data_IF_541893056242
#
_entry.id   IF_541893056242
#
_cell.length_a   1.000
_cell.length_b   1.000
_cell.length_c   1.000
_cell.angle_alpha   90.00
_cell.angle_beta   90.00
_cell.angle_gamma   90.00
#
_symmetry.space_group_name_H-M   'P 1'
#
loop_
_entity.id
_entity.type
_entity.pdbx_description
1 polymer ?
#
# COMPACT_ATOMS: atom_id res chain seq x y z
N UNK A 1 -26.44 -25.88 -23.25
CA UNK A 1 -25.05 -25.43 -23.35
C UNK A 1 -25.41 -24.13 -23.48
N UNK A 2 -25.07 -22.95 -22.90
CA UNK A 2 -25.56 -21.32 -23.00
C UNK A 2 -24.57 -20.57 -24.19
N UNK A 3 -25.89 -19.86 -25.19
CA UNK A 3 -24.87 -19.12 -26.24
C UNK A 3 -24.06 -18.20 -25.49
N UNK A 4 -23.03 -18.56 -25.92
CA UNK A 4 -22.17 -17.18 -25.53
C UNK A 4 -21.78 -16.08 -26.76
N UNK A 5 -22.36 -15.42 -26.79
CA UNK A 5 -21.94 -14.51 -28.56
C UNK A 5 -21.30 -13.10 -28.14
N UNK A 6 -21.24 -12.95 -26.92
CA UNK A 6 -19.86 -11.63 -27.08
C UNK A 6 -18.72 -11.43 -27.01
N UNK A 7 -17.78 -11.48 -27.87
CA UNK A 7 -16.80 -11.26 -27.81
C UNK A 7 -15.90 -9.92 -26.98
N UNK A 8 -14.51 -10.01 -26.37
CA UNK A 8 -13.90 -9.13 -26.05
C UNK A 8 -12.57 -9.38 -26.89
N UNK A 9 -11.42 -8.52 -27.02
CA UNK A 9 -10.65 -8.90 -27.39
C UNK A 9 -9.27 -7.84 -26.72
N UNK A 10 -8.30 -8.40 -26.21
CA UNK A 10 -7.31 -7.09 -25.58
C UNK A 10 -5.99 -7.61 -26.56
N UNK A 11 -4.90 -6.75 -26.89
CA UNK A 11 -3.92 -6.57 -27.79
C UNK A 11 -3.02 -6.85 -26.37
N UNK A 12 -1.93 -7.71 -26.77
CA UNK A 12 -0.61 -7.59 -25.67
C UNK A 12 0.31 -8.02 -26.45
N UNK A 13 1.67 -7.36 -25.60
CA UNK A 13 3.05 -7.29 -26.03
C UNK A 13 3.30 -9.17 -25.84
N UNK A 14 4.34 -9.11 -26.96
CA UNK A 14 4.87 -10.57 -26.42
C UNK A 14 5.33 -11.29 -25.28
N UNK A 15 5.93 -10.12 -24.31
CA UNK A 15 6.18 -10.29 -23.18
C UNK A 15 4.80 -10.68 -22.32
N UNK A 16 4.29 -9.89 -22.65
CA UNK A 16 2.60 -10.10 -21.67
C UNK A 16 1.57 -11.38 -22.01
N UNK A 17 1.73 -11.64 -23.10
CA UNK A 17 1.71 -13.14 -23.86
C UNK A 17 2.38 -13.84 -23.03
N UNK A 18 3.34 -14.13 -23.07
CA UNK A 18 4.28 -15.37 -22.44
C UNK A 18 4.26 -15.68 -21.15
N UNK A 19 4.21 -14.64 -20.21
CA UNK A 19 3.57 -13.97 -18.46
C UNK A 19 2.38 -14.63 -18.42
N UNK A 20 1.40 -14.35 -19.04
CA UNK A 20 -0.06 -15.07 -19.26
C UNK A 20 -0.10 -16.52 -19.42
N UNK A 21 0.89 -17.34 -20.41
CA UNK A 21 0.70 -18.09 -20.59
C UNK A 21 1.47 -19.23 -19.63
N UNK A 22 2.85 -18.46 -18.75
CA UNK A 22 3.15 -19.45 -17.68
C UNK A 22 2.32 -19.51 -16.96
N UNK A 23 1.68 -18.40 -16.17
CA UNK A 23 0.70 -18.58 -15.12
C UNK A 23 -0.95 -19.28 -15.75
N UNK A 24 -0.83 -19.17 -16.38
CA UNK A 24 -1.88 -20.51 -17.00
C UNK A 24 -1.47 -21.71 -16.96
N UNK A 25 0.22 -21.86 -17.35
CA UNK A 25 0.22 -23.40 -16.91
C UNK A 25 0.69 -23.42 -15.68
N UNK A 26 1.06 -22.25 -14.95
CA UNK A 26 0.99 -22.75 -12.93
C UNK A 26 -0.50 -23.16 -12.81
N UNK A 27 -1.51 -22.37 -13.22
CA UNK A 27 -2.86 -22.57 -12.57
C UNK A 27 -3.54 -24.08 -13.48
N UNK A 28 -2.87 -25.05 -14.03
CA UNK A 28 -2.80 -25.91 -14.59
C UNK A 28 -4.07 -26.16 -15.38
N UNK A 29 -4.24 -24.97 -16.44
CA UNK A 29 -5.65 -24.82 -17.49
C UNK A 29 -4.71 -24.50 -18.90
N UNK A 30 -5.12 -25.48 -19.49
CA UNK A 30 -4.69 -25.49 -21.08
C UNK A 30 -5.38 -24.90 -22.05
N UNK A 31 -6.59 -24.38 -22.06
CA UNK A 31 -7.56 -23.89 -22.50
C UNK A 31 -7.35 -22.22 -22.25
N UNK A 32 -7.30 -21.53 -23.26
CA UNK A 32 -6.73 -20.17 -23.31
C UNK A 32 -7.87 -19.41 -22.91
N UNK A 33 -8.95 -20.02 -23.44
CA UNK A 33 -10.95 -19.11 -23.65
C UNK A 33 -11.13 -19.56 -22.17
N UNK A 34 -10.52 -20.86 -20.86
CA UNK A 34 -11.39 -21.04 -20.31
C UNK A 34 -10.68 -20.39 -19.05
N UNK A 35 -9.03 -19.90 -19.31
CA UNK A 35 -8.40 -19.16 -18.74
C UNK A 35 -8.29 -17.91 -18.15
N UNK A 36 -8.76 -17.25 -19.52
CA UNK A 36 -9.09 -15.59 -19.66
C UNK A 36 -10.58 -15.63 -18.77
N UNK A 37 -11.49 -16.70 -18.89
CA UNK A 37 -13.07 -16.47 -18.58
C UNK A 37 -12.32 -16.28 -17.18
N UNK A 38 -12.38 -17.20 -16.50
CA UNK A 38 -11.42 -17.46 -15.05
C UNK A 38 -10.78 -16.06 -14.34
N UNK A 39 -10.30 -15.44 -15.54
CA UNK A 39 -9.09 -13.84 -14.94
C UNK A 39 -10.27 -12.99 -14.81
N UNK A 40 -11.00 -12.97 -15.86
CA UNK A 40 -11.94 -12.13 -16.32
C UNK A 40 -13.39 -12.14 -15.15
N UNK A 41 -13.72 -13.07 -14.94
CA UNK A 41 -14.41 -12.85 -13.99
C UNK A 41 -14.77 -13.56 -12.32
N UNK A 42 -13.89 -14.57 -12.17
CA UNK A 42 -13.24 -14.75 -10.92
C UNK A 42 -11.72 -13.72 -10.60
N UNK A 43 -11.59 -12.81 -10.66
CA UNK A 43 -10.45 -11.78 -10.98
C UNK A 43 -10.28 -11.16 -9.55
N UNK A 44 -9.98 -10.86 -8.87
CA UNK A 44 -10.39 -10.55 -7.69
C UNK A 44 -9.75 -8.79 -8.21
N UNK A 45 -10.70 -7.79 -7.75
CA UNK A 45 -10.19 -6.05 -8.01
C UNK A 45 -9.94 -5.46 -6.81
N UNK A 46 -8.91 -5.80 -6.33
CA UNK A 46 -8.02 -5.85 -5.19
C UNK A 46 -7.94 -3.87 -4.89
N UNK A 47 -9.09 -3.43 -5.11
CA UNK A 47 -8.78 -1.95 -3.99
C UNK A 47 -8.10 -1.56 -3.23
N UNK A 48 -7.06 -1.47 -2.90
CA UNK A 48 -6.49 -1.28 -1.67
C UNK A 48 -6.24 0.27 -0.95
N UNK A 49 -7.26 0.24 -0.07
CA UNK A 49 -7.19 1.32 -0.03
C UNK A 49 -6.50 1.66 1.25
N UNK A 50 -5.18 2.56 0.91
CA UNK A 50 -4.13 3.28 1.72
C UNK A 50 -4.44 4.17 1.87
N UNK A 51 -5.71 5.12 2.71
CA UNK A 51 -6.23 6.30 3.47
C UNK A 51 -5.06 6.22 4.79
N UNK A 52 -5.34 4.78 5.42
CA UNK A 52 -4.53 4.65 6.76
C UNK A 52 -2.67 5.42 6.45
N UNK A 53 -2.01 4.73 5.56
CA UNK A 53 -0.70 4.98 5.18
C UNK A 53 -0.81 6.59 4.61
N UNK A 54 -1.30 7.37 4.10
CA UNK A 54 -1.52 8.58 3.99
C UNK A 54 -1.39 9.68 4.92
N UNK A 55 -2.74 8.91 5.96
CA UNK A 55 -2.49 9.43 7.35
C UNK A 55 -0.95 9.27 8.15
N UNK A 56 -0.46 8.33 8.25
CA UNK A 56 0.87 8.09 8.58
C UNK A 56 1.70 9.12 8.75
N UNK A 57 2.13 8.85 7.36
CA UNK A 57 3.01 10.02 6.67
C UNK A 57 2.64 11.42 6.81
N UNK A 58 1.70 11.89 6.90
CA UNK A 58 1.46 13.21 7.39
C UNK A 58 1.66 13.57 8.28
N UNK A 59 1.64 12.38 9.24
CA UNK A 59 2.10 12.28 11.03
C UNK A 59 3.59 12.59 11.14
N UNK A 60 4.23 11.94 10.60
CA UNK A 60 5.41 11.61 10.60
C UNK A 60 6.06 13.02 9.57
N UNK A 61 5.46 13.72 8.88
CA UNK A 61 5.74 14.52 8.22
C UNK A 61 5.85 15.86 9.38
N UNK A 62 4.61 15.91 10.14
CA UNK A 62 4.27 16.83 11.36
C UNK A 62 5.37 17.07 12.49
N UNK A 63 6.05 15.52 12.19
CA UNK A 63 7.19 15.15 13.48
C UNK A 63 8.19 16.01 13.08
N UNK A 64 8.76 15.31 11.91
CA UNK A 64 10.21 16.27 11.51
C UNK A 64 10.17 17.41 10.97
N UNK A 65 8.95 18.22 11.03
CA UNK A 65 9.13 19.73 11.01
C UNK A 65 9.14 19.92 11.95
N UNK A 66 8.80 19.48 13.50
CA UNK A 66 8.82 19.94 15.16
C UNK A 66 10.48 20.06 15.32
N UNK A 67 11.04 18.11 14.92
CA UNK A 67 12.38 18.25 15.21
C UNK A 67 12.91 19.12 14.69
N UNK A 68 12.85 19.61 13.12
CA UNK A 68 13.82 20.24 12.51
C UNK A 68 13.61 22.03 13.25
N UNK A 69 12.15 22.23 13.67
CA UNK A 69 12.68 23.15 14.04
C UNK A 69 12.94 23.41 15.44
N UNK A 70 13.52 22.39 16.75
CA UNK A 70 13.92 22.43 17.91
C UNK A 70 15.09 22.11 17.29
N UNK A 71 15.53 21.54 16.70
CA UNK A 71 17.17 21.62 15.96
C UNK A 71 18.06 23.08 15.90
N UNK A 72 16.88 23.55 14.90
CA UNK A 72 17.09 25.08 14.75
C UNK A 72 17.55 25.82 15.61
N UNK A 73 16.40 25.95 16.98
CA UNK A 73 16.23 26.51 18.43
C UNK A 73 17.78 26.72 18.75
N UNK A 74 17.79 25.36 18.98
CA UNK A 74 18.83 24.72 19.81
C UNK A 74 20.94 25.21 19.50
N UNK A 75 20.27 25.06 17.66
CA UNK A 75 21.55 25.84 17.15
C UNK A 75 22.11 27.14 17.30
N UNK A 76 20.77 27.81 17.35
CA UNK A 76 20.85 29.50 17.32
C UNK A 76 20.84 29.37 18.87
N UNK A 77 20.10 29.49 19.91
CA UNK A 77 20.52 29.77 21.51
C UNK A 77 20.97 28.67 22.45
N UNK A 78 21.56 27.80 22.04
CA UNK A 78 22.75 26.65 22.75
C UNK A 78 21.66 25.97 23.62
N UNK A 79 20.52 26.04 24.37
CA UNK A 79 19.78 25.69 24.70
C UNK A 79 18.72 24.51 24.37
N UNK A 80 18.27 23.60 24.91
CA UNK A 80 17.06 22.71 24.84
C UNK A 80 16.10 22.63 26.19
N UNK A 81 15.23 23.03 26.01
CA UNK A 81 14.19 22.83 26.64
C UNK A 81 13.51 21.76 26.95
N UNK A 82 13.05 21.53 28.30
CA UNK A 82 12.71 19.58 28.39
C UNK A 82 10.86 19.91 28.01
N UNK A 83 10.73 20.80 28.25
CA UNK A 83 9.26 20.86 27.35
C UNK A 83 9.02 20.88 26.06
N UNK A 84 10.01 20.80 25.53
CA UNK A 84 10.63 20.84 24.05
C UNK A 84 10.55 19.71 23.60
N UNK A 85 11.27 18.79 24.52
CA UNK A 85 11.31 16.86 24.64
C UNK A 85 10.56 16.53 24.61
N UNK A 86 9.71 16.60 25.93
CA UNK A 86 8.62 16.58 26.47
C UNK A 86 7.50 16.31 25.14
N UNK A 87 7.39 17.43 24.47
CA UNK A 87 6.09 17.42 23.66
C UNK A 87 6.63 16.91 22.01
N UNK A 88 7.88 16.63 21.86
CA UNK A 88 8.49 15.24 20.75
C UNK A 88 8.14 14.30 21.37
N UNK A 89 8.36 13.22 22.23
CA UNK A 89 8.04 12.60 22.96
C UNK A 89 6.37 11.58 22.92
N UNK A 90 5.64 12.85 23.10
CA UNK A 90 4.27 12.64 23.06
C UNK A 90 3.83 12.10 21.73
N UNK A 91 4.17 13.06 20.60
CA UNK A 91 4.19 13.38 19.22
C UNK A 91 4.73 12.01 18.17
N UNK A 92 5.83 11.52 19.20
CA UNK A 92 6.25 10.06 18.81
C UNK A 92 5.25 8.99 18.91
N UNK A 93 4.77 8.92 20.54
CA UNK A 93 3.84 8.51 21.18
C UNK A 93 2.80 7.66 19.87
N UNK A 94 2.28 9.05 19.88
CA UNK A 94 0.83 9.46 19.04
C UNK A 94 0.95 8.44 17.46
N UNK A 95 2.38 8.61 16.59
CA UNK A 95 3.35 8.30 15.59
C UNK A 95 3.09 6.63 15.56
N UNK A 96 3.85 5.93 17.05
CA UNK A 96 4.16 4.59 17.28
C UNK A 96 2.66 3.77 16.93
N UNK A 97 1.44 4.80 17.78
CA UNK A 97 0.05 3.74 17.89
C UNK A 97 -0.19 3.87 16.46
N UNK A 98 -0.40 5.04 15.81
CA UNK A 98 -1.07 4.73 14.40
C UNK A 98 -0.23 3.85 13.57
N UNK A 99 0.82 3.40 13.81
CA UNK A 99 1.76 2.81 13.01
C UNK A 99 1.07 1.08 14.04
N UNK A 100 1.09 0.77 14.88
CA UNK A 100 0.77 -0.14 15.72
C UNK A 100 -1.13 -0.49 15.07
N UNK A 101 -1.73 0.29 14.93
CA UNK A 101 -3.00 0.37 14.23
C UNK A 101 -2.81 -0.36 12.61
N UNK A 102 -2.14 0.32 11.87
CA UNK A 102 -2.06 -0.38 10.69
C UNK A 102 -1.45 -1.59 10.65
N UNK A 103 -0.23 -1.64 11.47
CA UNK A 103 0.05 -3.17 11.32
C UNK A 103 -0.84 -4.41 11.57
N UNK A 104 -1.56 -3.79 12.51
CA UNK A 104 -2.78 -4.79 13.12
C UNK A 104 -3.52 -4.96 12.16
N UNK A 105 -4.29 -4.04 11.24
CA UNK A 105 -4.96 -4.07 10.59
C UNK A 105 -4.57 -4.53 9.01
N UNK A 106 -3.65 -4.59 8.93
CA UNK A 106 -2.47 -5.82 7.52
C UNK A 106 -2.48 -7.25 7.96
N UNK A 107 -1.90 -7.05 9.15
CA UNK A 107 -1.88 -8.64 9.39
C UNK A 107 -3.59 -9.94 9.80
N UNK A 108 -4.45 -8.49 10.08
CA UNK A 108 -5.66 -8.94 9.92
C UNK A 108 -6.36 -9.70 8.07
N UNK A 109 -5.56 -9.06 7.48
CA UNK A 109 -5.83 -9.26 6.09
C UNK A 109 -4.73 -10.94 5.74
N UNK A 110 -5.82 -12.10 5.60
CA UNK A 110 -5.16 -13.16 5.48
C UNK A 110 -5.18 -13.75 3.52
#
# INVERSE_FOLDING_TARGET
>A
MQNRTNKISVRLSDDELARMKAKMEEAGITNMSKYMRKMLLDGYCVRVDTSDIKEMVYLIRMCSNNLNQYAKKANGLGVIHEADIKDLQHRFEDIWEGMRTILKKFAAIR
#
